data_IF_660057983021
#
_entry.id   IF_660057983021
#
_cell.length_a   1.000
_cell.length_b   1.000
_cell.length_c   1.000
_cell.angle_alpha   90.00
_cell.angle_beta   90.00
_cell.angle_gamma   90.00
#
_symmetry.space_group_name_H-M   'P 1'
#
loop_
_entity.id
_entity.type
_entity.pdbx_description
1 polymer ?
#
# COMPACT_ATOMS: atom_id res chain seq x y z
N UNK A 1 0.00 -18.94 -13.74
CA UNK A 1 0.54 -17.64 -14.41
C UNK A 1 -0.02 -16.62 -13.45
N UNK A 2 0.81 -16.09 -12.79
CA UNK A 2 0.73 -14.90 -11.66
C UNK A 2 0.28 -13.77 -12.69
N UNK A 3 -0.80 -13.37 -12.72
CA UNK A 3 -1.29 -12.17 -13.29
C UNK A 3 -0.73 -10.67 -12.72
N UNK A 4 0.06 -10.24 -12.94
CA UNK A 4 0.71 -9.14 -12.30
C UNK A 4 0.26 -7.73 -12.76
N UNK A 5 -1.13 -8.05 -12.90
CA UNK A 5 -2.11 -7.18 -13.09
C UNK A 5 -2.85 -5.98 -11.89
N UNK A 6 -2.14 -6.65 -10.68
CA UNK A 6 -3.35 -5.91 -9.60
C UNK A 6 -2.64 -6.15 -8.28
N UNK A 7 -1.45 -5.52 -8.84
CA UNK A 7 -0.46 -5.24 -7.62
C UNK A 7 -0.21 -4.00 -7.37
N UNK A 8 -0.09 -3.54 -6.01
CA UNK A 8 -0.18 -1.95 -5.95
C UNK A 8 1.26 -1.74 -6.54
N UNK A 9 1.51 -0.16 -7.54
CA UNK A 9 2.42 0.05 -7.56
C UNK A 9 2.98 1.66 -6.60
N UNK A 10 4.13 1.74 -6.62
CA UNK A 10 4.87 2.97 -6.01
C UNK A 10 4.38 4.16 -6.32
N UNK A 11 3.99 4.50 -7.69
CA UNK A 11 3.71 5.62 -8.04
C UNK A 11 1.90 5.86 -7.69
N UNK A 12 1.10 4.95 -7.42
CA UNK A 12 -0.05 4.94 -6.72
C UNK A 12 0.20 5.67 -5.60
N UNK A 13 -1.33 6.74 -5.70
CA UNK A 13 -1.79 7.46 -4.44
C UNK A 13 -2.32 6.86 -3.46
N UNK A 14 -1.36 6.87 -2.14
CA UNK A 14 -1.70 5.91 -0.67
C UNK A 14 -3.56 6.47 -0.83
N UNK A 15 -4.38 7.52 -0.91
CA UNK A 15 -5.72 7.26 -0.94
C UNK A 15 -6.53 6.74 -1.66
N UNK A 16 -6.16 6.58 -2.70
CA UNK A 16 -6.58 6.17 -4.13
C UNK A 16 -6.44 4.68 -3.63
N UNK A 17 -5.29 4.25 -3.57
CA UNK A 17 -5.02 2.44 -2.68
C UNK A 17 -5.81 2.71 -1.54
N UNK A 18 -6.07 2.82 -0.76
CA UNK A 18 -6.81 2.75 0.86
C UNK A 18 -8.42 2.90 0.32
N UNK A 19 -8.39 3.63 -0.43
CA UNK A 19 -10.59 3.40 -0.81
C UNK A 19 -10.36 2.19 -1.72
N UNK A 20 -9.88 1.78 -2.52
CA UNK A 20 -9.86 0.29 -3.66
C UNK A 20 -9.44 -0.81 -2.45
N UNK A 21 -8.57 -0.94 -1.64
CA UNK A 21 -8.16 -1.70 -0.69
C UNK A 21 -7.85 -1.20 1.06
N UNK A 22 -9.13 -0.96 1.35
CA UNK A 22 -9.43 -0.24 2.65
C UNK A 22 -8.99 -1.50 3.94
N UNK A 23 -8.55 -2.55 3.54
CA UNK A 23 -7.29 -3.69 4.26
C UNK A 23 -5.75 -2.65 4.18
N UNK A 24 -5.75 -2.29 3.72
CA UNK A 24 -3.99 -1.68 3.36
C UNK A 24 -3.55 -0.54 4.23
N UNK A 25 -5.18 0.04 4.70
CA UNK A 25 -5.13 1.36 5.56
C UNK A 25 -4.34 1.15 7.34
N UNK A 26 -3.83 -0.26 7.80
CA UNK A 26 -3.22 -0.73 9.02
C UNK A 26 -1.44 -0.71 8.60
N UNK A 27 -1.36 -1.20 7.04
CA UNK A 27 -0.28 -1.18 6.70
C UNK A 27 0.45 0.37 6.82
N UNK A 28 -0.47 1.27 6.17
CA UNK A 28 0.26 2.44 6.30
C UNK A 28 0.23 2.73 7.51
N UNK A 29 -0.37 2.67 8.50
CA UNK A 29 0.04 3.15 9.88
C UNK A 29 0.75 2.81 10.45
N UNK A 30 1.01 1.32 10.59
CA UNK A 30 2.37 0.68 10.95
C UNK A 30 4.03 1.47 10.26
N UNK A 31 3.80 1.79 8.76
CA UNK A 31 4.52 2.42 8.38
C UNK A 31 4.78 3.94 8.84
N UNK A 32 3.97 4.23 9.45
CA UNK A 32 3.89 5.51 10.00
C UNK A 32 3.38 6.56 9.27
N UNK A 33 2.84 6.11 7.93
CA UNK A 33 2.41 7.34 7.30
C UNK A 33 1.21 8.21 7.64
N UNK A 34 1.07 9.23 7.91
CA UNK A 34 0.62 10.31 8.73
C UNK A 34 -0.64 11.04 7.30
N UNK A 35 -2.27 11.10 7.59
CA UNK A 35 -2.78 11.88 6.68
C UNK A 35 -2.57 13.47 5.58
N UNK A 36 -1.38 13.68 6.29
CA UNK A 36 -0.91 14.53 5.36
C UNK A 36 -0.14 14.28 4.10
N UNK A 37 0.31 12.86 4.19
CA UNK A 37 0.86 12.19 3.11
C UNK A 37 -0.54 11.04 1.90
N UNK A 38 -1.51 11.07 2.85
CA UNK A 38 -2.52 10.14 2.06
C UNK A 38 -2.33 10.92 0.33
N UNK A 39 -2.16 12.34 -0.04
CA UNK A 39 -2.38 12.60 -1.30
C UNK A 39 -0.66 12.54 -1.92
N UNK A 40 0.28 12.06 -1.05
CA UNK A 40 1.39 11.49 -2.37
C UNK A 40 0.91 10.19 -2.69
N UNK A 41 2.19 10.11 -3.74
CA UNK A 41 2.18 8.41 -4.18
C UNK A 41 3.26 7.52 -3.09
N UNK A 42 2.88 6.56 -3.05
CA UNK A 42 3.25 5.88 -2.08
C UNK A 42 4.86 5.91 -1.64
N UNK A 43 5.85 6.07 -2.99
CA UNK A 43 6.67 5.65 -2.83
C UNK A 43 7.69 7.63 -1.91
N UNK A 44 6.66 8.56 -2.45
CA UNK A 44 6.93 9.82 -1.81
C UNK A 44 6.53 9.95 -0.35
N UNK A 45 5.35 9.27 -0.17
CA UNK A 45 5.12 8.73 1.49
C UNK A 45 6.06 8.02 2.06
N UNK A 46 6.66 7.36 1.54
CA UNK A 46 7.34 6.31 2.35
C UNK A 46 8.99 7.13 2.29
N UNK A 47 9.16 7.64 1.32
CA UNK A 47 10.45 8.60 1.88
C UNK A 47 10.13 9.55 2.73
N UNK A 48 8.79 10.23 3.13
CA UNK A 48 8.94 11.48 3.81
C UNK A 48 8.72 10.96 5.11
N UNK A 49 8.26 9.73 5.25
CA UNK A 49 8.33 9.03 7.18
C UNK A 49 9.78 8.40 7.05
N UNK A 50 10.52 7.94 6.07
CA UNK A 50 12.39 7.42 6.46
C UNK A 50 11.80 5.81 6.28
N UNK A 51 10.54 5.30 5.56
CA UNK A 51 10.28 4.37 5.35
C UNK A 51 10.86 3.41 4.07
N UNK A 52 11.20 2.18 3.76
CA UNK A 52 11.50 1.67 2.63
C UNK A 52 10.11 1.30 1.97
N UNK A 53 10.73 1.64 0.46
CA UNK A 53 9.29 1.85 -0.32
C UNK A 53 9.13 0.65 -0.60
N UNK A 54 10.21 -0.82 -0.74
CA UNK A 54 10.10 -1.79 -1.23
C UNK A 54 9.64 -2.67 0.07
N UNK A 55 9.97 -2.51 1.59
CA UNK A 55 9.08 -3.42 2.32
C UNK A 55 7.51 -2.82 2.14
N UNK A 56 7.35 -1.62 2.39
CA UNK A 56 6.16 -0.53 2.41
C UNK A 56 5.08 -1.17 1.43
N UNK A 57 5.45 -1.30 -0.43
CA UNK A 57 4.80 -2.53 -1.64
C UNK A 57 4.99 -3.67 -1.07
N UNK A 58 5.33 -4.46 -0.56
CA UNK A 58 5.23 -5.67 -0.53
C UNK A 58 3.96 -5.84 0.44
N UNK A 59 4.39 -5.39 1.75
CA UNK A 59 3.52 -5.36 3.16
C UNK A 59 1.64 -5.10 2.31
N UNK A 60 1.64 -3.77 1.48
CA UNK A 60 0.17 -3.30 0.98
C UNK A 60 0.03 -4.63 -0.29
N UNK A 61 0.93 -5.07 -0.89
CA UNK A 61 0.54 -6.18 -1.89
C UNK A 61 -0.13 -7.58 -1.26
N UNK A 62 1.08 -8.03 0.02
CA UNK A 62 0.40 -9.11 0.67
C UNK A 62 -0.61 -8.82 1.25
N UNK A 63 -1.27 -7.31 2.45
CA UNK A 63 -2.06 -7.46 2.52
C UNK A 63 -3.70 -7.74 1.63
N UNK A 64 -3.20 -6.89 0.35
CA UNK A 64 -4.84 -7.23 -0.64
C UNK A 64 -4.17 -8.45 -1.15
N UNK A 65 -3.54 -9.81 -1.26
CA UNK A 65 -3.66 -11.04 -1.51
C UNK A 65 -4.22 -11.65 0.10
N UNK A 66 -3.64 -11.31 1.04
CA UNK A 66 -4.21 -11.94 1.94
C UNK A 66 -5.48 -12.17 2.49
N UNK A 67 -6.18 -10.82 2.00
CA UNK A 67 -7.64 -10.54 1.77
C UNK A 67 -8.62 -11.55 1.23
N UNK A 68 -7.80 -11.35 -0.33
CA UNK A 68 -8.28 -12.11 -1.44
C UNK A 68 -8.49 -14.17 -1.30
N UNK A 69 -7.37 -14.59 -0.49
CA UNK A 69 -7.23 -15.48 -0.63
C UNK A 69 -8.17 -15.86 0.76
N UNK A 70 -8.39 -15.05 1.55
CA UNK A 70 -9.74 -15.87 2.57
C UNK A 70 -10.85 -15.14 2.34
N UNK A 71 -11.27 -15.03 0.53
CA UNK A 71 -12.78 -14.63 -0.39
C UNK A 71 -12.56 -15.67 -0.72
N UNK A 72 -11.68 -16.72 -1.33
CA UNK A 72 -11.75 -17.59 -1.97
C UNK A 72 -12.32 -19.21 -2.26
#
# INVERSE_FOLDING_TARGET
MFRFTDLVQGNEIVRDVKQKYPETSEVFERFGLRPSCYDCAIKVAARKVGASVDELLAEVNKAIQRKRSVTA
#
